data_IF_788468552412
#
_entry.id   IF_788468552412
#
_cell.length_a   1.000
_cell.length_b   1.000
_cell.length_c   1.000
_cell.angle_alpha   90.00
_cell.angle_beta   90.00
_cell.angle_gamma   90.00
#
_symmetry.space_group_name_H-M   'P 1'
#
loop_
_entity.id
_entity.type
_entity.pdbx_description
1 polymer ?
#
# COMPACT_ATOMS: atom_id res chain seq x y z
N UNK A 1 27.99 10.51 18.39
CA UNK A 1 28.69 10.37 19.52
C UNK A 1 27.49 11.31 20.62
N UNK A 2 27.41 10.96 22.21
CA UNK A 2 27.03 11.94 22.53
C UNK A 2 25.10 11.71 23.23
N UNK A 3 24.85 11.37 24.41
CA UNK A 3 23.54 11.47 25.15
C UNK A 3 22.87 10.62 24.93
N UNK A 4 23.20 8.80 25.11
CA UNK A 4 23.15 8.12 26.17
C UNK A 4 22.57 8.86 26.83
N UNK A 5 21.41 9.15 27.12
CA UNK A 5 20.72 9.28 28.56
C UNK A 5 19.14 10.15 27.94
N UNK A 6 18.29 8.82 28.11
CA UNK A 6 17.45 8.74 29.20
C UNK A 6 17.02 7.17 29.52
N UNK A 7 17.06 6.28 30.22
CA UNK A 7 16.70 5.25 30.89
C UNK A 7 15.24 5.41 31.48
N UNK A 8 14.32 5.02 31.88
CA UNK A 8 12.93 4.70 32.79
C UNK A 8 11.60 5.48 32.32
N UNK A 9 11.02 4.45 31.75
CA UNK A 9 9.65 4.70 31.71
C UNK A 9 9.00 3.24 31.82
N UNK A 10 9.22 2.64 33.00
CA UNK A 10 8.45 1.64 33.70
C UNK A 10 7.86 0.90 32.70
N UNK A 11 8.14 -0.97 32.91
CA UNK A 11 7.59 -2.02 33.00
C UNK A 11 6.66 -2.58 34.29
N UNK A 12 5.48 -2.29 34.10
CA UNK A 12 4.61 -2.31 35.10
C UNK A 12 3.66 -3.15 34.73
N UNK A 13 3.44 -4.39 35.57
CA UNK A 13 2.30 -5.56 35.89
C UNK A 13 1.87 -6.71 34.93
N UNK A 14 2.41 -7.51 35.06
CA UNK A 14 1.35 -8.94 34.21
C UNK A 14 0.05 -8.84 35.08
N UNK A 15 -0.97 -9.27 34.21
CA UNK A 15 -2.09 -9.30 34.97
C UNK A 15 -2.87 -10.29 34.12
N UNK A 16 -3.15 -11.72 34.24
CA UNK A 16 -3.72 -12.75 33.78
C UNK A 16 -5.33 -13.17 33.39
N UNK A 17 -5.40 -13.47 32.57
CA UNK A 17 -6.80 -14.16 32.56
C UNK A 17 -8.15 -14.13 32.62
N UNK A 18 -8.65 -14.09 31.68
CA UNK A 18 -9.78 -15.15 31.42
C UNK A 18 -10.87 -15.08 29.79
N UNK A 19 -10.74 -16.33 29.45
CA UNK A 19 -11.74 -16.40 28.57
C UNK A 19 -13.18 -15.88 28.29
N UNK A 20 -13.78 -15.41 27.71
CA UNK A 20 -15.32 -15.98 26.96
C UNK A 20 -15.90 -15.06 25.91
N UNK A 21 -16.01 -15.33 24.87
CA UNK A 21 -17.17 -15.32 24.16
C UNK A 21 -17.53 -14.10 22.95
N UNK A 22 -16.95 -14.90 21.40
CA UNK A 22 -18.04 -14.01 20.65
C UNK A 22 -18.65 -12.87 20.48
N UNK A 23 -18.13 -11.99 19.87
CA UNK A 23 -18.81 -10.65 19.21
C UNK A 23 -18.74 -11.15 17.63
N UNK A 24 -19.24 -11.50 16.85
CA UNK A 24 -19.61 -11.55 16.26
C UNK A 24 -20.27 -10.54 15.11
N UNK A 25 -19.94 -9.28 15.32
CA UNK A 25 -20.24 -7.92 14.86
C UNK A 25 -19.82 -7.98 13.57
N UNK A 26 -21.05 -8.73 12.70
CA UNK A 26 -21.43 -8.63 11.22
C UNK A 26 -22.09 -6.71 11.48
N UNK A 27 -20.55 -6.11 11.22
CA UNK A 27 -21.13 -4.64 11.07
C UNK A 27 -22.41 -4.84 10.10
N UNK A 28 -22.97 -4.07 9.98
CA UNK A 28 -24.36 -3.80 9.17
C UNK A 28 -24.05 -3.12 7.94
N UNK A 29 -23.62 -3.69 6.57
CA UNK A 29 -22.71 -3.24 5.78
C UNK A 29 -24.24 -1.80 5.45
N UNK A 30 -24.24 -0.65 5.76
CA UNK A 30 -24.90 0.25 5.51
C UNK A 30 -24.81 0.74 4.17
N UNK A 31 -25.60 0.00 3.37
CA UNK A 31 -25.47 0.12 2.16
C UNK A 31 -26.11 1.94 1.60
N UNK A 32 -25.04 2.42 1.57
CA UNK A 32 -25.05 3.65 1.17
C UNK A 32 -25.45 4.64 -0.26
N UNK A 33 -27.31 4.67 -0.57
CA UNK A 33 -27.47 4.84 -2.14
C UNK A 33 -26.87 6.30 -2.48
N UNK A 34 -25.65 6.26 -3.10
CA UNK A 34 -25.14 7.78 -3.44
C UNK A 34 -23.50 7.48 -3.65
N UNK A 35 -23.23 6.85 -4.00
CA UNK A 35 -22.04 6.03 -5.04
C UNK A 35 -22.42 6.90 -6.53
N UNK A 36 -22.33 7.88 -6.90
CA UNK A 36 -21.97 8.39 -7.82
C UNK A 36 -20.66 8.00 -8.27
N UNK A 37 -20.77 7.37 -9.85
CA UNK A 37 -20.69 6.35 -10.52
C UNK A 37 -18.65 6.26 -10.81
N UNK A 38 -18.64 6.26 -9.41
CA UNK A 38 -17.17 6.42 -9.45
C UNK A 38 -16.19 5.53 -10.08
N UNK A 39 -15.24 5.65 -10.95
CA UNK A 39 -14.73 4.71 -11.55
C UNK A 39 -13.86 3.58 -10.88
N UNK A 40 -14.59 2.61 -11.02
CA UNK A 40 -14.04 1.06 -10.14
C UNK A 40 -12.67 1.52 -9.97
N UNK A 41 -11.69 1.51 -8.94
CA UNK A 41 -10.23 1.66 -8.98
C UNK A 41 -9.77 -0.13 -8.86
N UNK A 42 -8.68 -0.43 -9.91
CA UNK A 42 -7.85 -1.44 -10.50
C UNK A 42 -7.08 -1.43 -9.70
N UNK A 43 -6.36 -2.31 -8.60
CA UNK A 43 -5.18 -3.21 -7.66
C UNK A 43 -4.41 -3.77 -8.47
N UNK A 44 -3.00 -3.24 -8.93
CA UNK A 44 -1.99 -4.04 -9.47
C UNK A 44 -0.82 -3.91 -8.07
N UNK A 45 0.23 -5.16 -8.39
CA UNK A 45 1.21 -5.14 -7.49
C UNK A 45 2.12 -4.95 -8.11
N UNK A 46 3.03 -4.21 -7.60
CA UNK A 46 3.82 -3.17 -8.46
C UNK A 46 5.27 -4.05 -7.09
N UNK A 47 6.04 -4.88 -7.92
CA UNK A 47 7.33 -5.50 -7.22
C UNK A 47 8.21 -3.91 -7.37
N UNK A 48 8.82 -4.30 -6.40
CA UNK A 48 9.95 -3.17 -5.86
C UNK A 48 11.27 -3.52 -6.90
N UNK A 49 12.19 -2.76 -7.43
CA UNK A 49 13.42 -3.59 -7.72
C UNK A 49 14.43 -3.58 -6.75
N UNK A 50 15.27 -4.63 -6.73
CA UNK A 50 16.30 -4.67 -5.63
C UNK A 50 15.64 -5.96 -5.01
N UNK A 51 14.37 -5.76 -4.56
CA UNK A 51 13.68 -6.75 -3.22
C UNK A 51 12.64 -8.01 -4.08
N UNK A 52 13.12 -8.84 -3.59
CA UNK A 52 12.30 -10.13 -4.08
C UNK A 52 10.89 -9.99 -3.18
N UNK A 53 10.99 -9.75 -1.80
CA UNK A 53 9.75 -9.84 -0.70
C UNK A 53 9.04 -8.38 -1.03
N UNK A 54 9.58 -7.63 -1.17
CA UNK A 54 8.85 -6.04 -1.66
C UNK A 54 8.24 -6.37 -2.36
N UNK A 55 6.25 -6.71 -2.45
CA UNK A 55 5.75 -6.66 -3.64
C UNK A 55 4.58 -5.43 -2.92
N UNK A 56 4.34 -3.95 -3.67
CA UNK A 56 3.00 -3.30 -2.99
C UNK A 56 1.85 -3.14 -3.93
N UNK A 57 0.72 -3.27 -3.27
CA UNK A 57 -0.27 -2.83 -3.74
C UNK A 57 -0.58 -1.53 -4.43
N UNK A 58 -0.78 -1.47 -5.16
CA UNK A 58 -1.07 0.24 -5.82
C UNK A 58 -2.66 -0.09 -6.67
N UNK A 59 -3.38 1.34 -6.14
CA UNK A 59 -4.51 1.12 -6.95
C UNK A 59 -4.93 2.24 -7.62
N UNK A 60 -5.38 2.75 -9.13
CA UNK A 60 -5.66 3.50 -10.46
C UNK A 60 -6.98 3.17 -10.76
N UNK A 61 -7.45 4.15 -11.26
CA UNK A 61 -8.58 4.38 -12.28
C UNK A 61 -8.22 3.15 -13.29
N UNK A 62 -9.43 3.44 -14.45
CA UNK A 62 -8.22 2.61 -15.47
C UNK A 62 -7.92 3.69 -16.53
N UNK A 63 -8.73 4.70 -16.07
CA UNK A 63 -7.94 6.18 -16.74
C UNK A 63 -6.30 6.51 -16.75
N UNK A 64 -6.67 6.63 -15.40
CA UNK A 64 -4.67 6.74 -14.20
C UNK A 64 -4.00 5.48 -14.64
N UNK A 65 -4.49 4.32 -14.92
CA UNK A 65 -3.32 3.53 -15.02
C UNK A 65 -3.27 3.63 -17.02
N UNK A 66 -3.95 4.13 -17.97
CA UNK A 66 -3.66 4.26 -19.01
C UNK A 66 -2.40 5.31 -18.91
N UNK A 67 -2.69 6.79 -18.54
CA UNK A 67 -1.89 7.80 -18.69
C UNK A 67 -0.41 6.66 -18.00
N UNK A 68 -0.58 6.15 -16.81
CA UNK A 68 0.78 5.77 -16.38
C UNK A 68 1.46 4.60 -17.21
N UNK A 69 0.88 3.78 -18.14
CA UNK A 69 1.04 3.01 -18.91
C UNK A 69 1.99 3.50 -19.98
N UNK A 70 1.10 4.73 -20.38
CA UNK A 70 1.82 5.96 -21.54
C UNK A 70 3.06 6.19 -21.09
N UNK A 71 2.94 6.69 -20.10
CA UNK A 71 4.41 7.00 -19.65
C UNK A 71 5.68 6.45 -19.65
N UNK A 72 5.57 5.00 -18.92
CA UNK A 72 5.94 4.04 -18.95
C UNK A 72 6.92 3.82 -20.27
N UNK A 73 5.83 3.57 -21.08
CA UNK A 73 6.36 3.66 -22.47
C UNK A 73 7.27 4.53 -23.28
N UNK A 74 6.95 5.64 -23.47
CA UNK A 74 7.87 7.03 -23.61
C UNK A 74 9.15 6.97 -23.12
N UNK A 75 9.29 6.49 -21.80
CA UNK A 75 10.19 6.22 -20.88
C UNK A 75 11.22 5.29 -21.58
N UNK A 76 10.35 3.87 -22.01
CA UNK A 76 11.52 2.98 -22.07
C UNK A 76 11.80 3.16 -23.64
N UNK A 77 10.98 4.24 -24.65
CA UNK A 77 11.94 4.35 -26.00
C UNK A 77 13.04 5.60 -26.08
N UNK A 78 12.51 6.46 -25.19
CA UNK A 78 13.70 7.43 -24.65
C UNK A 78 14.63 6.19 -24.27
N UNK A 79 14.83 5.55 -23.20
CA UNK A 79 16.03 4.73 -23.30
C UNK A 79 17.02 3.93 -24.37
N UNK A 80 15.81 4.07 -25.24
CA UNK A 80 16.15 2.63 -26.22
C UNK A 80 17.01 3.37 -26.72
N UNK A 81 16.59 4.73 -27.77
CA UNK A 81 17.29 5.31 -27.77
C UNK A 81 18.23 6.15 -27.70
N UNK A 82 18.51 6.35 -26.24
CA UNK A 82 19.82 7.25 -26.18
C UNK A 82 20.91 5.71 -25.54
N UNK A 83 20.53 4.74 -25.64
CA UNK A 83 21.32 3.56 -25.53
C UNK A 83 21.90 3.01 -27.32
N UNK A 84 21.58 3.63 -28.04
CA UNK A 84 21.62 3.35 -29.68
C UNK A 84 22.68 3.97 -29.65
N UNK A 85 23.02 5.35 -29.01
CA UNK A 85 23.78 6.39 -30.12
C UNK A 85 25.06 6.61 -29.07
N UNK A 86 25.69 4.87 -28.28
CA UNK A 86 26.93 5.07 -27.99
C UNK A 86 27.76 4.04 -28.84
#
# INVERSE_FOLDING_TARGET
>A
MMRTMILAVLLGALGGGTALAQGNDKGAAVDQPGAEASEKKICRRMQVTGSILAGKRVCHTKAEWAEIDRANQDALEQARRSRGTR
#
